data_IF_282623055858
#
_entry.id   IF_282623055858
#
_cell.length_a   1.000
_cell.length_b   1.000
_cell.length_c   1.000
_cell.angle_alpha   90.00
_cell.angle_beta   90.00
_cell.angle_gamma   90.00
#
_symmetry.space_group_name_H-M   'P 1'
#
loop_
_entity.id
_entity.type
_entity.pdbx_description
1 polymer ?
#
# COMPACT_ATOMS: atom_id res chain seq x y z
N UNK A 1 16.01 -15.79 0.82
CA UNK A 1 15.05 -15.27 1.16
C UNK A 1 14.24 -13.93 0.46
N UNK A 2 12.57 -14.51 0.43
CA UNK A 2 11.55 -13.82 0.26
C UNK A 2 11.67 -11.86 0.51
N UNK A 3 11.47 -10.79 0.23
CA UNK A 3 11.96 -10.01 0.67
C UNK A 3 9.86 -8.81 0.81
N UNK A 4 10.01 -8.01 1.52
CA UNK A 4 8.66 -6.95 1.03
C UNK A 4 8.91 -5.65 0.94
N UNK A 5 8.36 -4.83 0.06
CA UNK A 5 8.58 -3.39 -0.15
C UNK A 5 7.83 -2.71 -0.36
N UNK A 6 7.32 -1.64 1.20
CA UNK A 6 6.32 -1.10 1.33
C UNK A 6 6.06 0.33 0.54
N UNK A 7 5.96 0.57 -0.72
CA UNK A 7 5.56 1.75 -0.99
C UNK A 7 4.23 2.73 -0.96
N UNK A 8 4.82 3.80 0.10
CA UNK A 8 3.99 4.97 0.77
C UNK A 8 3.77 6.13 0.13
N UNK A 9 2.85 6.97 0.82
CA UNK A 9 2.91 8.28 -0.15
C UNK A 9 1.40 8.66 0.20
N UNK A 10 1.13 10.15 -0.25
CA UNK A 10 -0.18 10.35 -0.12
C UNK A 10 -0.87 9.94 -1.15
N UNK A 11 -2.29 9.92 -1.58
CA UNK A 11 -3.09 9.75 -2.22
C UNK A 11 -2.57 10.99 -3.98
N UNK A 12 -2.21 10.35 -4.94
CA UNK A 12 -2.02 10.99 -5.81
C UNK A 12 -0.49 11.34 -5.81
N UNK A 13 0.26 11.07 -5.27
CA UNK A 13 1.93 11.41 -5.32
C UNK A 13 2.55 10.68 -6.44
N UNK A 14 1.96 9.74 -7.06
CA UNK A 14 2.63 8.76 -7.86
C UNK A 14 2.78 7.40 -7.30
N UNK A 15 2.48 7.34 -6.36
CA UNK A 15 2.59 6.33 -5.75
C UNK A 15 2.73 4.69 -6.95
N UNK A 16 1.82 5.31 -7.47
CA UNK A 16 0.76 3.64 -8.40
C UNK A 16 1.88 3.92 -9.40
N UNK A 17 2.61 4.51 -9.49
CA UNK A 17 3.10 4.50 -11.15
C UNK A 17 4.50 3.87 -10.77
N UNK A 18 4.94 4.54 -9.17
CA UNK A 18 6.20 3.52 -8.65
C UNK A 18 5.82 2.11 -8.60
N UNK A 19 4.98 1.84 -7.86
CA UNK A 19 4.45 0.37 -7.79
C UNK A 19 4.74 -0.76 -8.85
N UNK A 20 4.19 0.44 -10.09
CA UNK A 20 4.16 -0.45 -11.60
C UNK A 20 5.31 -0.51 -11.83
N UNK A 21 6.60 0.35 -12.11
CA UNK A 21 7.59 0.51 -12.30
C UNK A 21 8.51 -0.48 -11.27
N UNK A 22 8.34 -0.62 -10.16
CA UNK A 22 9.22 -1.45 -9.26
C UNK A 22 8.71 -3.10 -10.02
N UNK A 23 7.17 -3.42 -10.07
CA UNK A 23 6.94 -4.56 -10.60
C UNK A 23 7.55 -5.24 -11.79
N UNK A 24 7.41 -3.94 -12.47
CA UNK A 24 8.19 -4.16 -13.64
C UNK A 24 9.63 -4.61 -13.68
N UNK A 25 10.45 -4.25 -13.22
CA UNK A 25 12.16 -4.23 -13.36
C UNK A 25 12.17 -5.59 -12.28
N UNK A 26 11.20 -6.06 -11.52
CA UNK A 26 10.97 -7.31 -10.75
C UNK A 26 10.68 -8.26 -11.62
N UNK A 27 10.49 -8.39 -12.65
CA UNK A 27 9.32 -9.61 -13.53
C UNK A 27 10.58 -10.13 -13.35
N UNK A 28 9.44 -11.34 -13.85
CA UNK A 28 10.50 -12.84 -13.19
C UNK A 28 11.09 -13.62 -12.04
N UNK A 29 10.75 -12.64 -11.08
CA UNK A 29 10.48 -13.04 -9.50
C UNK A 29 9.23 -13.34 -9.41
N UNK A 30 9.25 -14.23 -8.67
CA UNK A 30 7.96 -14.62 -7.65
C UNK A 30 7.48 -13.49 -6.97
N UNK A 31 6.50 -13.13 -7.38
CA UNK A 31 6.10 -11.78 -6.99
C UNK A 31 4.86 -11.28 -7.19
N UNK A 32 4.20 -10.62 -5.45
CA UNK A 32 2.82 -9.99 -4.91
C UNK A 32 2.77 -8.87 -5.15
N UNK A 33 1.73 -8.10 -5.85
CA UNK A 33 1.30 -7.18 -4.95
C UNK A 33 -0.17 -6.90 -3.96
N UNK A 34 0.48 -6.05 -3.34
CA UNK A 34 -1.32 -6.43 -2.25
C UNK A 34 -1.39 -4.68 -1.85
N UNK A 35 -2.48 -4.77 -2.60
CA UNK A 35 -3.37 -2.94 -2.68
C UNK A 35 -4.09 -2.73 -1.93
N UNK A 36 -3.97 -2.06 -0.78
CA UNK A 36 -5.00 -1.78 0.17
C UNK A 36 -6.64 -1.71 -0.32
N UNK A 37 -6.41 -0.26 -1.73
CA UNK A 37 -7.64 -0.60 -1.79
C UNK A 37 -8.44 -1.43 -2.48
N UNK A 38 -7.71 -2.00 -2.76
CA UNK A 38 -8.49 -3.51 -3.29
C UNK A 38 -9.07 -4.92 -2.45
N UNK A 39 -8.16 -4.37 -1.28
CA UNK A 39 -8.35 -5.30 -0.40
C UNK A 39 -9.38 -5.33 0.61
N UNK A 40 -9.84 -3.89 0.75
CA UNK A 40 -10.66 -2.86 1.19
C UNK A 40 -11.88 -2.85 0.62
N UNK A 41 -12.07 -3.49 -0.62
CA UNK A 41 -13.43 -4.07 -1.56
C UNK A 41 -13.70 -5.33 -1.02
N UNK A 42 -13.43 -6.16 -0.70
CA UNK A 42 -13.71 -7.57 -0.34
C UNK A 42 -13.65 -7.45 1.59
N UNK A 43 -12.77 -7.22 2.00
CA UNK A 43 -12.70 -7.31 3.55
C UNK A 43 -13.88 -6.19 4.49
N UNK A 44 -13.53 -4.48 3.85
CA UNK A 44 -14.71 -4.46 4.48
C UNK A 44 -15.27 -3.18 3.33
N UNK A 45 -16.25 -4.15 2.52
CA UNK A 45 -16.83 -3.64 1.22
C UNK A 45 -18.28 -2.42 1.84
N UNK A 46 -18.05 -1.92 3.09
CA UNK A 46 -18.92 -1.17 3.84
C UNK A 46 -18.34 0.15 4.81
N UNK A 47 -17.19 0.65 3.98
CA UNK A 47 -15.80 0.75 4.98
C UNK A 47 -15.96 2.32 5.77
N UNK A 48 -16.64 2.07 7.07
CA UNK A 48 -16.30 3.56 8.21
C UNK A 48 -15.32 4.60 8.29
N UNK A 49 -14.33 4.04 7.76
CA UNK A 49 -12.85 4.79 7.96
C UNK A 49 -12.18 5.13 9.01
N UNK A 50 -13.09 4.39 10.14
CA UNK A 50 -12.18 4.26 11.64
C UNK A 50 -11.02 4.15 11.63
N UNK A 51 -10.21 4.61 13.35
CA UNK A 51 -9.28 4.08 13.54
C UNK A 51 -8.83 2.38 13.66
N UNK A 52 -10.09 2.54 14.55
CA UNK A 52 -10.22 0.57 14.82
C UNK A 52 -10.02 -0.20 13.21
N UNK A 53 -10.76 0.48 12.31
CA UNK A 53 -11.02 -0.36 11.53
C UNK A 53 -9.77 -0.19 10.47
N UNK A 54 -9.16 1.05 10.66
CA UNK A 54 -7.52 0.68 9.63
C UNK A 54 -6.46 0.18 10.73
N UNK A 55 -6.63 -0.02 11.74
CA UNK A 55 -5.86 -0.51 12.48
C UNK A 55 -5.75 -2.03 12.15
N UNK A 56 -7.13 -2.26 12.39
CA UNK A 56 -7.50 -3.56 11.52
C UNK A 56 -7.32 -4.85 10.52
N UNK A 57 -6.79 -3.59 9.44
CA UNK A 57 -6.83 -3.37 7.62
C UNK A 57 -5.45 -3.31 7.61
N UNK A 58 -4.51 -2.64 8.58
CA UNK A 58 -3.06 -2.43 8.38
C UNK A 58 -2.83 -4.24 9.13
N UNK A 59 -2.91 -4.03 10.15
CA UNK A 59 -2.68 -5.58 10.42
C UNK A 59 -3.02 -6.40 9.92
N UNK A 60 -3.74 -6.71 9.35
CA UNK A 60 -4.24 -7.82 8.28
C UNK A 60 -2.96 -7.75 6.73
N UNK A 61 -2.64 -6.64 6.14
CA UNK A 61 -1.95 -6.59 5.61
C UNK A 61 -0.71 -6.63 6.21
N UNK A 62 0.04 -6.43 6.73
CA UNK A 62 1.28 -7.29 7.56
C UNK A 62 1.24 -8.53 7.69
N UNK A 63 0.44 -9.04 8.52
CA UNK A 63 0.35 -10.34 8.18
C UNK A 63 -0.02 -11.10 6.81
N UNK A 64 -0.28 -10.90 5.79
CA UNK A 64 -0.76 -11.40 4.99
C UNK A 64 0.61 -11.36 4.35
N UNK A 65 1.34 -10.28 4.36
CA UNK A 65 3.06 -9.99 3.29
C UNK A 65 3.68 -10.98 4.20
N UNK A 66 3.23 -11.05 5.33
CA UNK A 66 4.48 -12.14 6.50
C UNK A 66 3.93 -13.23 6.02
N UNK A 67 2.93 -13.86 5.67
CA UNK A 67 2.66 -15.28 5.36
C UNK A 67 3.54 -15.21 4.17
N UNK A 68 3.40 -14.41 3.02
CA UNK A 68 3.93 -14.50 1.61
C UNK A 68 4.99 -14.43 1.51
N UNK A 69 5.79 -13.81 2.38
CA UNK A 69 7.61 -14.02 2.59
C UNK A 69 7.87 -15.33 2.75
N UNK A 70 6.77 -15.84 3.96
CA UNK A 70 7.12 -17.52 4.21
C UNK A 70 7.57 -18.26 3.06
N UNK A 71 6.42 -18.04 2.57
CA UNK A 71 6.56 -18.82 1.13
C UNK A 71 7.05 -18.91 0.31
N UNK A 72 8.13 -17.55 -0.14
CA UNK A 72 9.06 -17.67 -1.13
C UNK A 72 8.57 -16.48 -1.79
N UNK A 73 7.47 -15.99 -1.89
CA UNK A 73 6.96 -14.94 -2.57
C UNK A 73 7.51 -13.49 -2.06
N UNK A 74 7.63 -12.94 -3.08
CA UNK A 74 8.48 -11.18 -2.54
C UNK A 74 7.00 -10.27 -2.98
N UNK A 75 6.83 -9.47 -2.13
CA UNK A 75 5.40 -8.73 -1.69
C UNK A 75 5.64 -7.47 -1.96
N UNK A 76 5.49 -6.54 -3.27
CA UNK A 76 5.28 -4.99 -2.87
C UNK A 76 3.62 -4.52 -2.19
N UNK A 77 3.82 -3.54 -1.52
CA UNK A 77 2.45 -3.01 -0.86
C UNK A 77 2.45 -1.91 -1.15
N UNK A 78 1.52 -1.60 -1.82
CA UNK A 78 0.75 -0.49 -1.98
C UNK A 78 0.01 0.32 -1.13
N UNK A 79 0.29 0.70 0.36
CA UNK A 79 -1.04 1.58 0.55
C UNK A 79 -0.09 2.80 1.13
N UNK A 80 -0.79 3.80 1.70
CA UNK A 80 -0.75 5.18 1.69
C UNK A 80 0.00 5.15 3.70
N UNK A 81 -0.20 4.11 4.46
CA UNK A 81 0.06 4.05 5.78
C UNK A 81 0.04 5.37 6.39
N UNK A 82 -1.06 6.35 6.46
CA UNK A 82 -0.66 7.38 7.36
C UNK A 82 -0.77 7.58 8.84
N UNK A 83 0.21 6.28 9.21
CA UNK A 83 0.50 6.31 10.71
C UNK A 83 1.77 5.16 10.97
N UNK A 84 2.82 5.43 11.02
CA UNK A 84 3.85 5.10 11.39
C UNK A 84 4.13 3.54 12.07
N UNK A 85 2.88 3.24 12.68
CA UNK A 85 2.82 2.42 13.62
C UNK A 85 2.60 1.26 12.52
N UNK A 86 1.69 1.17 11.59
CA UNK A 86 0.95 0.34 10.69
C UNK A 86 2.56 -0.28 10.03
N UNK A 87 3.12 0.45 9.47
CA UNK A 87 4.79 -0.06 8.45
C UNK A 87 5.78 -0.29 10.05
N UNK A 88 5.69 0.27 11.04
CA UNK A 88 6.37 -0.18 12.05
C UNK A 88 5.89 -1.88 12.36
N UNK A 89 4.72 -2.26 12.31
CA UNK A 89 4.35 -3.75 12.31
C UNK A 89 4.87 -4.51 11.69
N UNK A 90 4.54 -3.86 10.36
CA UNK A 90 5.57 -4.97 9.06
C UNK A 90 6.95 -5.01 9.35
N UNK A 91 7.37 -4.04 9.72
CA UNK A 91 9.21 -3.94 10.01
C UNK A 91 9.18 -5.08 11.06
N UNK A 92 8.53 -4.94 11.93
CA UNK A 92 8.42 -6.30 12.87
C UNK A 92 8.04 -7.53 13.04
N UNK A 93 7.46 -7.82 11.47
CA UNK A 93 7.37 -9.11 11.65
C UNK A 93 7.70 -9.56 10.45
N UNK A 94 8.33 -8.84 9.15
CA UNK A 94 9.17 -9.39 7.77
C UNK A 94 10.65 -8.85 8.20
N UNK A 95 11.51 -9.84 7.97
CA UNK A 95 13.20 -9.82 8.03
C UNK A 95 13.58 -9.00 7.13
N UNK A 96 13.28 -8.53 6.33
CA UNK A 96 13.99 -8.55 4.82
C UNK A 96 12.80 -7.63 4.36
N UNK A 97 12.83 -6.39 5.39
CA UNK A 97 11.78 -5.36 5.00
C UNK A 97 12.06 -3.99 4.39
N UNK A 98 11.76 -3.45 3.18
CA UNK A 98 11.76 -1.97 2.99
C UNK A 98 10.92 -1.22 2.89
N UNK A 99 11.06 0.12 3.08
CA UNK A 99 9.85 1.19 2.65
C UNK A 99 10.32 2.31 2.12
N UNK A 100 9.97 2.42 1.13
CA UNK A 100 9.85 3.63 0.27
C UNK A 100 8.93 4.65 0.39
N UNK A 101 9.11 6.04 0.22
CA UNK A 101 7.96 6.82 0.79
C UNK A 101 8.25 7.90 -0.95
N UNK A 102 6.94 8.07 -1.07
CA UNK A 102 6.94 8.54 -2.61
C UNK A 102 6.50 10.10 -2.23
N UNK A 103 7.41 10.88 -1.91
CA UNK A 103 7.36 12.31 -1.90
C UNK A 103 6.59 12.90 -2.74
N UNK A 104 5.93 13.92 -2.80
CA UNK A 104 5.63 14.97 -3.67
C UNK A 104 4.49 16.43 -2.22
N UNK A 105 4.25 17.53 -2.83
CA UNK A 105 3.50 18.12 -1.94
C UNK A 105 2.05 18.05 -2.10
N UNK A 106 1.50 18.40 -0.74
CA UNK A 106 -0.18 18.24 -0.87
C UNK A 106 -0.71 18.61 -1.88
N UNK A 107 -0.49 19.97 -2.00
CA UNK A 107 -0.72 20.53 -3.29
C UNK A 107 -1.28 20.08 -4.34
N UNK A 108 -0.02 19.47 -5.11
CA UNK A 108 0.25 19.03 -6.18
C UNK A 108 -0.61 17.11 -5.86
N UNK A 109 -0.17 16.47 -4.80
CA UNK A 109 -1.01 15.16 -4.46
C UNK A 109 -3.20 15.47 -4.71
N UNK A 110 -3.31 16.63 -4.48
CA UNK A 110 -5.03 16.92 -4.51
C UNK A 110 -5.25 17.54 -5.95
N UNK A 111 -4.21 18.35 -6.76
CA UNK A 111 -4.51 18.25 -8.14
C UNK A 111 -4.49 17.03 -8.66
N UNK A 112 -3.68 16.16 -8.43
CA UNK A 112 -3.35 15.03 -9.64
C UNK A 112 -4.83 14.26 -9.00
N UNK A 113 -5.21 14.42 -7.70
CA UNK A 113 -6.05 13.05 -7.42
C UNK A 113 -7.48 13.73 -8.12
N UNK A 114 -7.72 14.93 -8.58
CA UNK A 114 -8.92 15.81 -9.00
C UNK A 114 -9.01 15.03 -10.72
N UNK A 115 -7.90 15.04 -11.38
CA UNK A 115 -8.14 14.21 -12.57
C UNK A 115 -7.27 12.84 -12.95
N UNK A 116 -7.46 12.13 -11.20
CA UNK A 116 -7.17 10.53 -11.68
C UNK A 116 -8.35 9.98 -11.92
N UNK A 117 -8.06 8.95 -12.57
CA UNK A 117 -8.74 7.33 -12.72
C UNK A 117 -8.55 6.29 -11.83
N UNK A 118 -8.69 5.50 -11.02
CA UNK A 118 -8.19 4.69 -10.63
C UNK A 118 -8.86 3.96 -9.98
N UNK A 119 -8.97 2.37 -10.09
CA UNK A 119 -9.68 1.38 -10.00
C UNK A 119 -10.20 0.94 -8.99
N UNK A 120 -9.79 1.28 -8.08
CA UNK A 120 -10.18 0.77 -6.37
C UNK A 120 -10.15 2.17 -5.34
N UNK A 121 -9.43 2.86 -6.09
CA UNK A 121 -9.20 4.63 -4.96
C UNK A 121 -10.57 5.47 -5.40
N UNK A 122 -11.40 5.90 -4.44
CA UNK A 122 -12.32 6.68 -5.01
C UNK A 122 -11.70 7.93 -5.21
N UNK A 123 -12.47 8.91 -6.13
CA UNK A 123 -12.10 10.33 -6.45
C UNK A 123 -12.63 10.89 -5.58
N UNK A 124 -11.60 12.34 -5.08
CA UNK A 124 -12.35 13.61 -4.44
C UNK A 124 -11.51 12.46 -3.11
N UNK A 125 -10.75 11.39 -2.61
CA UNK A 125 -10.47 11.43 -1.21
C UNK A 125 -9.62 12.66 -0.35
N UNK A 126 -9.50 13.67 -0.77
CA UNK A 126 -9.34 14.94 0.08
C UNK A 126 -10.52 15.88 0.15
N UNK A 127 -11.54 15.58 0.01
CA UNK A 127 -12.60 16.27 -0.06
C UNK A 127 -13.28 15.77 0.88
N UNK A 128 -13.31 14.33 1.66
CA UNK A 128 -14.16 13.63 2.57
C UNK A 128 -13.91 14.05 3.89
#
# INVERSE_FOLDING_TARGET
MAWAIWITGLPGSGKTSVVREVAAKLKGKKLRTLQLDEIRTIVTPHPTYSEQERDILYAFLAYTAKALTECGVNVIIDATANRKRYRDLARRLIPRFVEIYVSCSLETCKRREVHRIAEFTPRGIYEK
#
